data_IF_083248510966
#
_entry.id   IF_083248510966
#
_cell.length_a   1.000
_cell.length_b   1.000
_cell.length_c   1.000
_cell.angle_alpha   90.00
_cell.angle_beta   90.00
_cell.angle_gamma   90.00
#
_symmetry.space_group_name_H-M   'P 1'
#
loop_
_entity.id
_entity.type
_entity.pdbx_description
1 polymer ?
#
# COMPACT_ATOMS: atom_id res chain seq x y z
N UNK A 1 35.40 35.30 -8.25
CA UNK A 1 34.11 35.08 -8.73
C UNK A 1 33.89 33.34 -8.81
N UNK A 2 32.36 33.07 -7.87
CA UNK A 2 31.87 31.81 -8.10
C UNK A 2 31.64 31.18 -8.77
N UNK A 3 31.37 29.69 -8.71
CA UNK A 3 30.94 29.29 -9.88
C UNK A 3 29.61 29.61 -10.03
N UNK A 4 28.92 30.18 -9.15
CA UNK A 4 27.50 30.44 -9.29
C UNK A 4 27.33 31.81 -9.77
N UNK A 5 28.38 32.64 -10.17
CA UNK A 5 28.49 33.77 -10.60
C UNK A 5 28.38 33.38 -12.34
N UNK A 6 29.25 32.87 -12.80
CA UNK A 6 29.36 32.17 -13.66
C UNK A 6 28.48 31.23 -14.94
N UNK A 7 27.09 30.74 -13.90
CA UNK A 7 26.15 30.29 -14.41
C UNK A 7 24.93 31.32 -14.23
N UNK A 8 24.85 32.03 -13.84
CA UNK A 8 24.23 33.11 -13.92
C UNK A 8 24.21 34.39 -15.50
N UNK A 9 25.65 34.31 -15.73
CA UNK A 9 25.97 35.21 -16.80
C UNK A 9 25.61 33.94 -18.70
N UNK A 10 25.34 32.61 -18.13
CA UNK A 10 25.15 31.60 -19.48
C UNK A 10 23.73 31.86 -19.27
N UNK A 11 22.60 32.24 -18.23
CA UNK A 11 21.01 31.96 -18.17
C UNK A 11 20.74 33.37 -19.02
N UNK A 12 21.28 34.37 -18.62
CA UNK A 12 21.28 35.79 -19.26
C UNK A 12 21.19 36.07 -21.04
N UNK A 13 22.54 35.66 -20.98
CA UNK A 13 22.97 35.26 -22.55
C UNK A 13 21.87 34.58 -23.31
N UNK A 14 21.54 33.40 -23.21
CA UNK A 14 20.33 32.23 -23.70
C UNK A 14 19.32 32.72 -23.88
N UNK A 15 18.71 33.34 -22.72
CA UNK A 15 17.51 34.42 -22.86
C UNK A 15 17.70 35.48 -23.71
N UNK A 16 18.51 36.08 -23.96
CA UNK A 16 18.79 37.37 -25.27
C UNK A 16 18.32 36.67 -26.72
N UNK A 17 19.22 35.52 -26.41
CA UNK A 17 19.07 35.19 -28.15
C UNK A 17 17.45 34.11 -28.36
N UNK A 18 16.56 34.14 -27.46
CA UNK A 18 15.54 33.55 -27.89
C UNK A 18 14.17 34.56 -28.23
N UNK A 19 14.51 36.40 -27.91
CA UNK A 19 13.31 37.35 -28.25
C UNK A 19 13.24 37.90 -29.89
N UNK A 20 14.03 36.65 -30.75
CA UNK A 20 14.05 37.81 -32.13
C UNK A 20 13.93 37.11 -32.86
N UNK A 21 12.15 36.63 -32.77
CA UNK A 21 11.80 36.29 -34.18
C UNK A 21 10.37 36.07 -33.91
N UNK A 22 9.89 37.38 -34.99
CA UNK A 22 8.39 37.30 -35.33
C UNK A 22 7.70 38.47 -34.58
N UNK A 23 7.56 39.82 -34.91
CA UNK A 23 6.36 40.66 -35.57
C UNK A 23 5.26 39.44 -36.29
N UNK A 24 4.20 40.62 -36.42
CA UNK A 24 3.77 41.96 -36.53
C UNK A 24 2.09 41.96 -36.33
N UNK A 25 1.33 42.78 -35.54
CA UNK A 25 0.06 43.21 -35.56
C UNK A 25 -0.96 42.76 -36.53
N UNK A 26 -2.62 44.16 -35.76
CA UNK A 26 -3.52 43.42 -35.45
C UNK A 26 -4.83 43.98 -36.43
N UNK A 27 -5.89 43.70 -35.88
CA UNK A 27 -7.07 44.22 -36.40
C UNK A 27 -8.26 43.27 -37.02
N UNK A 28 -9.50 44.09 -35.79
CA UNK A 28 -11.10 44.35 -36.12
C UNK A 28 -12.03 43.59 -35.81
N UNK A 29 -13.09 43.41 -35.24
CA UNK A 29 -14.62 43.17 -34.95
C UNK A 29 -14.80 43.08 -35.95
N UNK A 30 -15.91 41.31 -36.34
CA UNK A 30 -17.42 41.12 -36.64
C UNK A 30 -18.14 40.54 -36.10
N UNK A 31 -19.17 40.87 -35.84
CA UNK A 31 -20.34 40.32 -35.03
C UNK A 31 -21.29 39.83 -36.41
N UNK A 32 -21.95 38.24 -36.78
CA UNK A 32 -22.89 37.73 -37.37
C UNK A 32 -23.76 36.55 -36.23
N UNK A 33 -24.83 36.40 -35.64
CA UNK A 33 -25.96 35.86 -36.23
C UNK A 33 -26.40 34.62 -36.59
N UNK A 34 -26.64 33.68 -35.53
CA UNK A 34 -28.06 32.86 -36.02
C UNK A 34 -27.59 31.55 -36.28
N UNK A 35 -28.17 30.40 -35.77
CA UNK A 35 -29.71 30.28 -34.70
C UNK A 35 -29.85 28.97 -33.80
N UNK A 36 -30.59 29.29 -33.22
CA UNK A 36 -31.24 28.93 -32.13
C UNK A 36 -32.58 27.53 -33.04
N UNK A 37 -32.15 26.48 -32.74
CA UNK A 37 -33.04 25.34 -32.23
C UNK A 37 -33.83 24.85 -31.47
N UNK A 38 -34.96 24.58 -30.90
CA UNK A 38 -36.27 23.83 -30.37
C UNK A 38 -36.71 23.00 -31.18
N UNK A 39 -36.58 22.14 -30.56
CA UNK A 39 -38.21 21.43 -30.74
C UNK A 39 -37.86 20.01 -29.44
N UNK A 40 -39.69 20.52 -28.59
CA UNK A 40 -40.45 19.57 -28.05
C UNK A 40 -40.67 18.51 -28.85
N UNK A 41 -40.32 17.24 -28.22
CA UNK A 41 -41.84 16.47 -28.06
C UNK A 41 -41.67 15.22 -27.29
N UNK A 42 -42.45 14.61 -26.76
CA UNK A 42 -42.52 14.15 -25.42
C UNK A 42 -42.30 12.33 -25.76
N UNK A 43 -41.87 11.71 -24.06
CA UNK A 43 -41.80 10.58 -23.66
C UNK A 43 -43.19 9.70 -24.29
N UNK A 44 -42.76 8.67 -24.69
CA UNK A 44 -44.01 6.86 -24.13
C UNK A 44 -42.69 6.07 -24.11
N UNK A 45 -43.29 5.47 -23.16
CA UNK A 45 -42.44 4.59 -22.54
C UNK A 45 -42.55 3.32 -22.87
N UNK A 46 -41.40 2.19 -23.24
CA UNK A 46 -41.55 0.69 -22.99
C UNK A 46 -40.43 0.06 -22.38
N UNK A 47 -40.33 -0.43 -21.56
CA UNK A 47 -39.12 -1.35 -20.95
C UNK A 47 -39.12 -2.67 -21.63
N UNK A 48 -38.24 -3.43 -21.73
CA UNK A 48 -37.58 -4.65 -21.52
C UNK A 48 -36.81 -5.44 -22.68
N UNK A 49 -35.62 -5.70 -22.19
CA UNK A 49 -34.56 -6.17 -23.38
C UNK A 49 -33.27 -5.85 -23.68
N UNK A 50 -32.12 -5.76 -22.42
CA UNK A 50 -31.20 -5.45 -22.41
C UNK A 50 -29.78 -5.24 -21.50
N UNK A 51 -30.51 -6.31 -20.71
CA UNK A 51 -29.31 -6.25 -19.89
C UNK A 51 -28.27 -7.20 -20.33
N UNK A 52 -27.43 -7.69 -21.55
CA UNK A 52 -26.90 -8.33 -22.11
C UNK A 52 -25.48 -8.04 -21.65
N UNK A 53 -24.41 -8.18 -20.36
CA UNK A 53 -23.48 -8.77 -20.99
C UNK A 53 -22.41 -7.81 -21.10
N UNK A 54 -21.70 -7.16 -19.49
CA UNK A 54 -20.41 -6.63 -19.54
C UNK A 54 -19.79 -7.66 -19.81
N UNK A 55 -19.67 -8.27 -20.01
CA UNK A 55 -18.09 -9.26 -20.44
C UNK A 55 -17.49 -9.88 -18.47
N UNK A 56 -18.01 -10.65 -18.54
CA UNK A 56 -17.06 -11.28 -16.76
C UNK A 56 -15.72 -10.79 -17.25
N UNK A 57 -14.93 -9.32 -16.57
CA UNK A 57 -13.36 -9.07 -16.95
C UNK A 57 -12.79 -10.38 -16.37
N UNK A 58 -12.20 -10.96 -17.04
CA UNK A 58 -11.38 -12.23 -16.06
C UNK A 58 -10.62 -11.87 -14.66
N UNK A 59 -11.07 -12.48 -13.89
CA UNK A 59 -10.29 -12.00 -11.98
C UNK A 59 -8.79 -12.69 -12.79
N UNK A 60 -8.18 -11.66 -12.26
CA UNK A 60 -7.18 -11.51 -12.11
C UNK A 60 -6.58 -13.02 -10.66
N UNK A 61 -6.35 -13.67 -10.93
CA UNK A 61 -5.91 -14.77 -9.61
C UNK A 61 -4.89 -15.30 -10.02
N UNK A 62 -3.90 -14.90 -8.81
CA UNK A 62 -2.95 -15.79 -8.75
C UNK A 62 -2.64 -17.04 -7.85
N UNK A 63 -1.66 -17.55 -7.88
CA UNK A 63 -1.81 -18.75 -6.87
C UNK A 63 -0.27 -19.16 -6.00
N UNK A 64 -0.93 -18.92 -4.91
CA UNK A 64 0.94 -18.60 -4.04
C UNK A 64 1.16 -20.41 -3.31
N UNK A 65 2.62 -20.55 -3.57
CA UNK A 65 2.91 -21.49 -3.07
C UNK A 65 2.87 -21.58 -1.69
N UNK A 66 1.86 -22.26 -0.69
CA UNK A 66 1.61 -22.39 0.66
C UNK A 66 2.68 -23.02 1.01
N UNK A 67 3.34 -24.24 0.70
CA UNK A 67 4.74 -25.13 1.17
C UNK A 67 5.66 -24.02 0.80
N UNK A 68 6.27 -23.26 -0.02
CA UNK A 68 7.27 -22.58 -0.37
C UNK A 68 6.99 -21.70 1.29
N UNK A 69 6.16 -20.54 1.27
CA UNK A 69 5.76 -19.63 2.10
C UNK A 69 6.10 -20.14 3.93
N UNK A 70 5.30 -21.82 4.01
CA UNK A 70 5.83 -22.16 5.71
C UNK A 70 7.54 -22.32 5.22
N UNK A 71 7.84 -22.53 4.36
CA UNK A 71 9.28 -22.91 4.38
C UNK A 71 10.39 -21.58 4.40
N UNK A 72 9.88 -20.89 4.00
CA UNK A 72 10.23 -19.50 4.52
C UNK A 72 9.82 -18.50 5.65
N UNK A 73 9.52 -19.39 6.64
CA UNK A 73 9.05 -18.63 7.62
C UNK A 73 7.71 -17.90 7.93
N UNK A 74 6.78 -17.84 6.77
CA UNK A 74 5.47 -17.31 6.61
C UNK A 74 4.23 -17.91 7.08
N UNK A 75 3.51 -17.46 7.82
CA UNK A 75 2.07 -18.26 8.42
C UNK A 75 1.09 -18.79 7.30
N UNK A 76 0.75 -20.12 7.80
CA UNK A 76 0.30 -20.38 6.53
C UNK A 76 -1.25 -21.32 7.30
N UNK A 77 -2.15 -21.85 7.07
CA UNK A 77 -3.17 -22.79 7.67
C UNK A 77 -1.97 -24.17 8.39
N UNK A 78 -1.28 -24.16 7.83
CA UNK A 78 -0.61 -25.62 7.87
C UNK A 78 0.74 -25.48 8.58
N UNK A 79 0.87 -24.02 9.14
CA UNK A 79 2.50 -23.56 10.15
C UNK A 79 2.58 -24.33 10.97
N UNK A 80 4.09 -24.81 10.86
CA UNK A 80 4.95 -25.83 11.82
C UNK A 80 5.47 -24.57 12.87
N UNK A 81 5.64 -23.84 12.63
CA UNK A 81 5.57 -22.49 13.66
C UNK A 81 4.94 -21.94 14.73
N UNK A 82 4.42 -22.72 15.29
CA UNK A 82 3.24 -22.18 16.24
C UNK A 82 3.34 -21.08 17.20
N UNK A 83 5.22 -21.25 17.98
CA UNK A 83 5.21 -19.67 18.03
C UNK A 83 5.17 -18.64 17.45
N UNK A 84 5.78 -18.16 16.31
CA UNK A 84 5.67 -17.41 15.83
C UNK A 84 3.89 -16.82 15.29
N UNK A 85 3.62 -17.76 15.13
CA UNK A 85 1.73 -17.68 14.67
C UNK A 85 1.24 -16.74 15.86
N UNK A 86 1.57 -17.37 17.27
CA UNK A 86 1.22 -17.07 18.77
C UNK A 86 1.36 -14.81 18.72
N UNK A 87 2.72 -14.86 18.41
CA UNK A 87 3.55 -13.26 18.17
C UNK A 87 2.56 -12.84 17.06
N UNK A 88 2.36 -13.14 15.96
CA UNK A 88 1.49 -12.39 15.20
C UNK A 88 -0.04 -12.35 15.55
N UNK A 89 -0.73 -13.47 16.63
CA UNK A 89 -1.71 -13.19 16.95
C UNK A 89 -1.88 -12.11 18.03
N UNK A 90 -1.04 -11.97 18.82
CA UNK A 90 -0.94 -10.53 19.95
C UNK A 90 -0.86 -9.40 19.03
N UNK A 91 0.04 -9.06 17.77
CA UNK A 91 0.55 -8.30 17.00
C UNK A 91 -1.25 -7.67 16.59
N UNK A 92 -1.66 -8.67 16.14
CA UNK A 92 -3.05 -8.88 15.10
C UNK A 92 -4.09 -7.85 15.99
N UNK A 93 -3.96 -8.40 17.38
CA UNK A 93 -5.10 -7.96 18.51
C UNK A 93 -5.01 -6.59 18.33
N UNK A 94 -3.60 -6.41 18.56
CA UNK A 94 -3.66 -4.55 18.97
C UNK A 94 -4.29 -3.86 17.75
N UNK A 95 -4.05 -4.24 16.26
CA UNK A 95 -3.92 -3.89 15.21
C UNK A 95 -5.91 -3.66 15.19
N UNK A 96 -6.56 -4.71 15.44
CA UNK A 96 -8.01 -5.36 15.76
C UNK A 96 -8.64 -4.33 16.48
N UNK A 97 -8.22 -3.93 18.01
CA UNK A 97 -8.96 -4.07 19.00
C UNK A 97 -9.28 -2.25 19.27
N UNK A 98 -9.53 -1.78 18.20
CA UNK A 98 -10.11 -0.43 17.89
C UNK A 98 -11.27 -0.12 17.97
N UNK A 99 -12.17 -0.72 18.09
CA UNK A 99 -13.72 -0.28 18.05
C UNK A 99 -14.05 -0.91 16.22
N UNK A 100 -14.38 -1.86 16.27
CA UNK A 100 -15.35 -2.46 15.39
C UNK A 100 -16.79 -1.64 15.56
N UNK A 101 -17.61 -1.11 14.86
CA UNK A 101 -18.65 -0.76 14.06
C UNK A 101 -18.67 0.67 13.44
N UNK A 102 -18.12 0.76 12.59
CA UNK A 102 -19.09 2.11 11.20
C UNK A 102 -18.29 2.86 11.02
N UNK A 103 -17.23 3.24 11.53
CA UNK A 103 -16.75 3.93 10.96
C UNK A 103 -15.07 4.38 10.59
N UNK A 104 -14.98 4.31 9.30
CA UNK A 104 -13.49 4.22 9.03
C UNK A 104 -12.99 5.89 9.15
N UNK A 105 -12.70 6.06 10.35
CA UNK A 105 -12.19 7.84 10.44
C UNK A 105 -10.74 7.76 10.12
N UNK A 106 -10.30 8.98 9.83
CA UNK A 106 -9.20 9.30 9.22
C UNK A 106 -8.55 8.28 8.73
N UNK A 107 -8.89 7.45 7.95
CA UNK A 107 -7.83 6.31 7.05
C UNK A 107 -7.71 5.48 8.33
N UNK A 108 -8.41 5.21 9.41
CA UNK A 108 -7.84 3.53 10.11
C UNK A 108 -7.78 2.63 9.80
N UNK A 109 -8.67 1.94 8.95
CA UNK A 109 -8.50 0.44 8.07
C UNK A 109 -6.89 0.64 7.17
N UNK A 110 -6.19 2.20 7.13
CA UNK A 110 -4.51 1.83 6.53
C UNK A 110 -3.54 1.68 7.86
N UNK A 111 -3.21 0.31 7.38
CA UNK A 111 -1.63 0.54 7.92
C UNK A 111 -0.52 0.19 6.89
N UNK A 112 0.34 1.40 7.28
CA UNK A 112 1.82 1.47 6.50
C UNK A 112 2.57 0.40 7.63
N UNK A 113 3.41 -0.39 6.75
CA UNK A 113 4.57 -1.03 8.01
C UNK A 113 5.85 -0.35 7.60
N UNK A 114 6.48 -0.02 8.05
CA UNK A 114 8.06 0.69 7.55
C UNK A 114 8.73 0.13 8.87
N UNK A 115 10.27 0.40 8.56
CA UNK A 115 11.67 0.37 9.41
C UNK A 115 11.60 1.75 9.25
N UNK A 116 13.55 1.71 10.22
CA UNK A 116 13.61 2.78 10.52
C UNK A 116 15.01 2.70 9.62
N UNK A 117 15.53 1.84 9.38
CA UNK A 117 16.76 1.55 8.24
C UNK A 117 16.89 -0.18 7.62
N UNK A 118 17.38 -0.51 6.28
CA UNK A 118 17.37 -1.37 5.29
C UNK A 118 17.65 -2.61 6.12
N UNK A 119 16.53 -3.63 6.11
CA UNK A 119 16.98 -5.10 6.85
C UNK A 119 16.69 -6.03 8.01
N UNK A 120 16.01 -4.73 8.39
CA UNK A 120 14.76 -4.83 9.87
C UNK A 120 13.72 -5.99 9.44
N UNK A 121 13.40 -6.28 8.25
CA UNK A 121 12.12 -7.55 7.95
C UNK A 121 10.88 -6.77 7.80
N UNK A 122 10.65 -5.59 7.73
CA UNK A 122 9.64 -5.07 7.26
C UNK A 122 8.78 -6.06 6.66
N UNK A 123 9.56 -6.40 5.19
CA UNK A 123 8.70 -6.97 4.28
C UNK A 123 7.58 -8.32 5.09
N UNK A 124 8.80 -8.98 5.84
CA UNK A 124 8.22 -10.52 6.55
C UNK A 124 7.37 -9.97 7.41
N UNK A 125 7.33 -9.08 8.02
CA UNK A 125 6.29 -8.74 9.29
C UNK A 125 5.19 -8.03 8.61
N UNK A 126 5.07 -7.71 7.54
CA UNK A 126 3.70 -6.88 6.84
C UNK A 126 3.33 -8.23 5.83
N UNK A 127 3.62 -8.99 5.68
CA UNK A 127 2.57 -10.48 5.07
C UNK A 127 2.66 -11.21 5.92
N UNK A 128 3.41 -12.00 7.25
CA UNK A 128 2.78 -12.08 8.05
C UNK A 128 1.95 -11.73 8.89
N UNK A 129 1.57 -10.14 8.65
CA UNK A 129 0.78 -9.72 9.66
C UNK A 129 -0.74 -9.85 9.03
N UNK A 130 -0.39 -9.25 7.69
CA UNK A 130 -1.41 -9.78 6.64
C UNK A 130 -2.37 -11.37 6.41
N UNK A 131 -1.29 -12.05 6.93
CA UNK A 131 -1.68 -13.32 6.77
C UNK A 131 -2.74 -13.73 7.64
N UNK A 132 -1.71 -13.11 8.74
CA UNK A 132 -2.52 -13.95 10.06
C UNK A 132 -3.73 -12.87 10.33
N UNK A 133 -4.40 -11.91 9.50
CA UNK A 133 -5.30 -10.84 9.32
C UNK A 133 -6.23 -12.13 8.55
N UNK A 134 -6.09 -12.31 7.36
CA UNK A 134 -6.63 -13.23 6.45
C UNK A 134 -7.40 -14.56 6.94
N UNK A 135 -6.32 -14.84 7.84
CA UNK A 135 -6.85 -16.44 7.94
C UNK A 135 -8.00 -16.15 9.50
N UNK A 136 -8.41 -15.06 9.70
CA UNK A 136 -9.41 -15.09 10.43
C UNK A 136 -10.86 -15.11 10.10
N UNK A 137 -11.94 -15.27 10.65
CA UNK A 137 -13.14 -15.60 9.62
C UNK A 137 -13.26 -14.46 9.20
N UNK A 138 -13.69 -13.19 10.18
CA UNK A 138 -14.10 -11.98 9.59
C UNK A 138 -13.64 -10.94 8.57
N UNK A 139 -12.44 -11.27 8.64
CA UNK A 139 -11.28 -10.34 8.12
C UNK A 139 -10.58 -10.62 6.75
N UNK A 140 -11.09 -9.27 5.83
CA UNK A 140 -9.83 -9.32 4.50
C UNK A 140 -9.29 -8.14 4.61
N UNK A 141 -8.07 -8.39 3.71
CA UNK A 141 -6.98 -7.66 3.64
C UNK A 141 -6.37 -7.66 2.19
N UNK A 142 -6.52 -6.19 1.92
CA UNK A 142 -5.73 -6.01 0.58
C UNK A 142 -4.15 -5.85 1.41
N UNK A 143 -3.23 -6.57 0.45
CA UNK A 143 -2.34 -6.47 1.10
C UNK A 143 -1.13 -5.42 -0.47
N UNK A 144 -0.53 -3.77 -0.31
CA UNK A 144 0.07 -3.40 -1.02
C UNK A 144 1.29 -2.92 -1.12
N UNK A 145 2.13 -3.79 -1.86
CA UNK A 145 3.53 -3.69 -2.32
C UNK A 145 3.75 -2.07 -2.57
N UNK A 146 4.58 -1.27 -1.69
CA UNK A 146 4.48 -0.07 -1.86
C UNK A 146 6.66 -0.05 -1.99
N UNK A 147 7.11 -1.14 -2.00
CA UNK A 147 8.39 -0.76 -2.11
C UNK A 147 8.79 -1.55 -3.46
N UNK A 148 8.93 -0.40 -4.68
CA UNK A 148 9.42 -0.45 -5.93
C UNK A 148 11.02 -0.76 -6.12
N UNK A 149 11.65 -0.45 -5.02
CA UNK A 149 13.07 -1.39 -5.02
C UNK A 149 13.52 -2.38 -4.84
N UNK A 150 13.34 -2.77 -3.82
CA UNK A 150 13.37 -4.45 -3.54
C UNK A 150 12.47 -5.22 -4.09
N UNK A 151 11.04 -4.84 -4.82
CA UNK A 151 9.89 -6.24 -4.76
C UNK A 151 10.00 -7.61 -3.96
N UNK A 152 10.34 -7.38 -2.65
CA UNK A 152 10.77 -8.78 -1.93
C UNK A 152 9.47 -9.24 -2.35
N UNK A 153 8.16 -8.49 -1.76
CA UNK A 153 6.65 -9.50 -1.51
C UNK A 153 6.40 -9.64 -2.75
N UNK A 154 6.77 -8.96 -4.23
CA UNK A 154 6.78 -9.65 -5.39
C UNK A 154 7.27 -10.69 -5.75
N UNK A 155 8.62 -10.70 -4.96
CA UNK A 155 9.29 -12.30 -5.52
C UNK A 155 9.07 -13.45 -4.11
N UNK A 156 8.66 -13.08 -2.99
CA UNK A 156 7.97 -14.22 -2.71
C UNK A 156 5.99 -14.63 -3.71
N UNK A 157 5.41 -13.68 -3.47
CA UNK A 157 4.51 -14.07 -4.11
C UNK A 157 4.59 -14.81 -5.86
N UNK A 158 5.73 -14.37 -6.18
CA UNK A 158 5.83 -15.11 -7.75
C UNK A 158 4.82 -14.17 -8.83
N UNK A 159 4.99 -12.68 -8.59
CA UNK A 159 4.28 -11.32 -9.18
C UNK A 159 4.95 -10.40 -9.70
N UNK A 160 6.45 -10.24 -9.80
CA UNK A 160 7.54 -9.76 -10.22
C UNK A 160 7.37 -8.42 -11.45
N UNK A 161 6.79 -9.44 -12.59
CA UNK A 161 6.39 -8.65 -13.72
C UNK A 161 4.56 -8.17 -13.86
N UNK A 162 3.84 -8.24 -13.08
CA UNK A 162 2.97 -7.46 -13.15
C UNK A 162 3.06 -6.12 -12.94
N UNK A 163 1.74 -5.49 -13.59
CA UNK A 163 1.49 -4.19 -13.33
C UNK A 163 0.60 -3.52 -12.07
N UNK A 164 1.24 -3.00 -11.33
CA UNK A 164 0.43 -2.10 -10.09
C UNK A 164 0.19 -0.87 -9.31
N UNK A 165 0.75 -0.59 -8.76
CA UNK A 165 0.61 0.65 -7.90
C UNK A 165 0.96 2.02 -8.69
N UNK A 166 2.89 1.52 -8.95
CA UNK A 166 3.17 2.63 -10.01
C UNK A 166 2.44 2.83 -11.37
N UNK A 167 2.14 1.98 -11.71
CA UNK A 167 2.00 1.45 -13.34
C UNK A 167 0.26 2.65 -12.82
N UNK A 168 -0.77 2.46 -11.94
CA UNK A 168 -1.86 2.84 -11.58
C UNK A 168 -1.36 4.73 -11.81
N UNK A 169 -0.43 4.74 -10.76
CA UNK A 169 -0.53 5.97 -10.73
C UNK A 169 0.43 6.91 -11.97
N UNK A 170 0.84 6.49 -12.39
CA UNK A 170 1.59 6.47 -14.31
C UNK A 170 0.39 6.99 -15.07
N UNK A 171 -0.49 6.01 -15.47
CA UNK A 171 -1.61 5.57 -16.19
C UNK A 171 -3.24 6.46 -15.68
N UNK A 172 -3.29 7.46 -16.41
CA UNK A 172 -5.03 7.88 -15.72
C UNK A 172 -6.10 7.12 -16.63
N UNK A 173 -6.03 5.93 -17.17
CA UNK A 173 -6.88 5.12 -17.93
C UNK A 173 -6.40 3.81 -17.54
N UNK A 174 -5.56 3.59 -16.35
CA UNK A 174 -6.06 2.52 -15.77
C UNK A 174 -6.29 2.07 -14.38
N UNK A 175 -8.02 0.79 -14.38
CA UNK A 175 -8.46 0.75 -13.79
C UNK A 175 -7.85 -0.10 -12.31
N UNK A 176 -7.77 0.31 -11.30
CA UNK A 176 -7.28 -0.18 -10.13
C UNK A 176 -7.86 -1.26 -10.11
N UNK A 177 -9.28 -2.00 -10.36
CA UNK A 177 -9.51 -3.40 -10.09
C UNK A 177 -9.09 -3.93 -10.81
N UNK A 178 -8.49 -3.72 -12.10
CA UNK A 178 -7.61 -4.72 -12.72
C UNK A 178 -6.13 -4.69 -12.76
N UNK A 179 -5.35 -4.09 -11.66
CA UNK A 179 -4.44 -4.10 -10.97
C UNK A 179 -4.60 -5.07 -9.53
N UNK A 180 -5.69 -5.65 -8.92
CA UNK A 180 -5.62 -6.13 -8.15
C UNK A 180 -5.84 -7.72 -8.18
N UNK A 181 -4.82 -8.35 -7.61
CA UNK A 181 -4.32 -9.93 -7.69
C UNK A 181 -5.26 -10.59 -6.21
N UNK A 182 -6.41 -11.23 -6.86
CA UNK A 182 -6.81 -12.35 -5.72
C UNK A 182 -6.06 -13.76 -5.51
N UNK A 183 -6.03 -14.68 -4.77
CA UNK A 183 -5.11 -15.43 -4.47
C UNK A 183 -6.11 -16.36 -3.99
N UNK A 184 -4.80 -17.83 -3.99
CA UNK A 184 -5.79 -19.01 -3.76
C UNK A 184 -5.88 -19.26 -1.79
N UNK A 185 -5.13 -17.71 -1.65
CA UNK A 185 -5.32 -17.69 0.39
C UNK A 185 -7.33 -16.62 0.19
N UNK A 186 -7.76 -17.17 0.85
CA UNK A 186 -9.04 -16.77 1.03
C UNK A 186 -9.29 -15.45 1.65
N UNK A 187 -9.95 -14.20 1.25
CA UNK A 187 -10.23 -12.65 1.79
C UNK A 187 -8.47 -12.38 1.66
N UNK A 188 -7.33 -12.88 1.27
CA UNK A 188 -6.58 -12.28 0.84
C UNK A 188 -5.96 -11.69 -0.89
N UNK A 189 -6.25 -10.43 -0.62
CA UNK A 189 -5.74 -9.63 -2.25
C UNK A 189 -4.35 -8.95 -2.25
N UNK A 190 -3.45 -9.22 -3.78
CA UNK A 190 -2.67 -8.10 -3.51
C UNK A 190 -2.73 -7.30 -4.41
N UNK A 191 -2.08 -6.12 -4.40
CA UNK A 191 -1.45 -5.07 -5.17
C UNK A 191 0.04 -5.17 -5.35
N UNK A 192 0.29 -5.23 -6.55
CA UNK A 192 1.90 -5.44 -6.45
C UNK A 192 2.96 -4.26 -6.75
N UNK A 193 3.32 -3.40 -6.41
CA UNK A 193 4.54 -2.20 -6.45
C UNK A 193 4.31 -1.67 -8.09
N UNK A 194 4.46 -2.98 -8.91
CA UNK A 194 4.58 -2.78 -10.72
C UNK A 194 5.62 -2.54 -11.19
N UNK A 195 5.85 -1.58 -12.25
CA UNK A 195 7.18 -1.09 -13.24
C UNK A 195 7.91 -0.12 -12.01
N UNK A 196 9.11 -0.02 -11.96
CA UNK A 196 10.03 0.98 -11.39
C UNK A 196 9.89 1.98 -11.97
N UNK A 197 9.38 3.12 -11.49
CA UNK A 197 9.37 4.75 -12.62
C UNK A 197 10.42 5.06 -11.57
N UNK A 198 11.09 6.67 -13.02
CA UNK A 198 12.16 7.40 -12.75
C UNK A 198 11.86 8.61 -11.03
N UNK A 199 10.65 9.02 -11.42
CA UNK A 199 10.02 9.75 -10.72
C UNK A 199 9.00 9.55 -9.84
N UNK A 200 9.13 7.70 -8.63
CA UNK A 200 8.67 6.97 -8.45
C UNK A 200 8.03 7.80 -6.39
N UNK A 201 8.67 8.54 -6.17
CA UNK A 201 9.11 9.41 -4.85
C UNK A 201 8.14 11.04 -5.26
N UNK A 202 8.16 11.45 -6.12
CA UNK A 202 6.73 12.55 -6.65
C UNK A 202 5.42 11.80 -7.08
N UNK A 203 5.66 10.38 -7.97
CA UNK A 203 4.46 9.68 -7.84
C UNK A 203 3.65 9.01 -6.66
N UNK A 204 4.40 9.32 -5.72
CA UNK A 204 3.48 8.35 -4.30
C UNK A 204 3.31 9.64 -3.33
N UNK A 205 3.50 10.95 -3.81
CA UNK A 205 3.34 12.63 -3.21
C UNK A 205 2.74 13.01 -4.16
N UNK A 206 2.02 12.14 -5.14
CA UNK A 206 1.57 12.82 -6.18
C UNK A 206 -0.23 13.18 -5.26
N UNK A 207 -1.15 13.73 -5.86
CA UNK A 207 -2.86 14.38 -5.57
C UNK A 207 -3.24 12.64 -5.84
N UNK A 208 -2.88 11.87 -6.99
CA UNK A 208 -3.23 10.88 -7.08
C UNK A 208 -3.23 9.96 -6.55
N UNK A 209 -2.16 9.51 -5.62
CA UNK A 209 -1.78 9.18 -4.39
C UNK A 209 -2.98 9.10 -3.15
N UNK A 210 -2.76 10.25 -2.89
CA UNK A 210 -3.59 10.63 -1.89
C UNK A 210 -5.50 10.34 -2.49
N UNK A 211 -5.84 10.19 -2.99
CA UNK A 211 -7.30 10.01 -3.80
C UNK A 211 -6.79 8.80 -3.69
N UNK A 212 -6.37 8.33 -4.21
CA UNK A 212 -6.41 6.49 -4.22
C UNK A 212 -6.53 6.24 -2.69
N UNK A 213 -5.58 6.40 -1.51
CA UNK A 213 -5.16 6.21 -0.55
C UNK A 213 -6.96 6.36 0.55
N UNK A 214 -7.77 7.54 -0.15
CA UNK A 214 -9.07 7.63 -0.01
C UNK A 214 -9.97 6.89 -0.26
N UNK A 215 -10.02 6.67 -2.05
CA UNK A 215 -10.87 6.12 -2.28
C UNK A 215 -10.58 4.08 -1.65
N UNK A 216 -9.41 3.60 -1.48
CA UNK A 216 -9.04 2.63 -0.64
C UNK A 216 -9.82 2.57 0.74
N UNK A 217 -9.69 3.17 1.39
CA UNK A 217 -9.72 3.65 2.84
C UNK A 217 -11.52 3.37 2.28
N UNK A 218 -12.09 4.42 1.86
CA UNK A 218 -13.82 4.52 1.71
C UNK A 218 -14.44 3.27 1.00
N UNK A 219 -13.97 2.87 0.21
CA UNK A 219 -14.55 2.06 -0.38
C UNK A 219 -14.21 0.50 -0.16
N UNK A 220 -13.32 0.04 0.56
CA UNK A 220 -13.18 -1.17 1.34
C UNK A 220 -12.74 -0.79 3.05
N UNK A 221 -14.22 -0.28 3.36
CA UNK A 221 -14.56 -0.33 4.96
C UNK A 221 -14.35 -1.83 5.22
N UNK A 222 -14.72 -2.76 5.13
CA UNK A 222 -14.85 -4.35 4.93
C UNK A 222 -13.19 -4.93 5.20
N UNK A 223 -12.56 -4.12 4.56
CA UNK A 223 -11.09 -4.22 4.44
C UNK A 223 -9.88 -3.59 5.09
N UNK A 224 -9.12 -4.50 5.95
CA UNK A 224 -7.82 -4.16 6.06
C UNK A 224 -6.68 -3.72 4.97
N UNK A 225 -6.27 -2.46 4.88
CA UNK A 225 -5.14 -2.37 3.76
C UNK A 225 -3.96 -2.46 4.52
N UNK A 226 -2.97 -3.30 4.05
CA UNK A 226 -1.72 -3.49 4.92
C UNK A 226 -0.87 -2.77 3.81
N UNK A 227 0.71 -1.88 4.16
CA UNK A 227 1.25 -1.45 3.56
C UNK A 227 2.58 -1.69 3.59
N UNK A 228 3.05 -2.61 2.39
CA UNK A 228 4.55 -2.49 2.68
C UNK A 228 5.29 -1.64 2.37
N UNK A 229 6.04 -0.32 3.07
CA UNK A 229 7.44 0.49 2.61
C UNK A 229 8.49 0.31 2.59
N UNK A 230 9.30 1.22 1.99
CA UNK A 230 10.84 1.29 2.05
C UNK A 230 11.08 1.78 3.30
N UNK A 231 12.48 2.03 3.39
CA UNK A 231 12.64 2.48 5.11
C UNK A 231 12.45 3.87 5.21
N UNK A 232 11.88 4.20 6.00
CA UNK A 232 11.92 5.81 6.54
C UNK A 232 12.83 6.58 6.53
N UNK A 233 14.46 6.20 6.63
CA UNK A 233 16.13 7.52 7.07
C UNK A 233 16.04 6.28 5.29
N UNK A 234 16.00 6.09 4.39
CA UNK A 234 16.72 5.90 3.14
C UNK A 234 15.54 6.12 2.26
N UNK A 235 14.08 6.33 2.47
CA UNK A 235 13.28 6.50 1.36
C UNK A 235 12.17 8.13 1.94
N UNK A 236 11.71 9.10 1.01
CA UNK A 236 11.38 10.56 1.41
C UNK A 236 10.30 9.98 1.01
N UNK A 237 9.64 9.11 0.37
CA UNK A 237 8.55 8.61 -0.23
C UNK A 237 7.58 8.11 0.81
N UNK A 238 8.22 7.37 1.80
CA UNK A 238 7.73 6.56 2.87
C UNK A 238 6.93 7.50 3.44
N UNK A 239 7.58 8.43 3.88
CA UNK A 239 6.88 9.98 4.79
C UNK A 239 5.34 10.16 4.76
N UNK A 240 5.36 10.59 2.81
CA UNK A 240 3.97 10.52 2.29
C UNK A 240 3.17 9.46 2.41
N UNK A 241 3.18 8.52 1.97
CA UNK A 241 2.20 7.40 2.06
C UNK A 241 2.08 7.29 3.65
N UNK A 242 2.54 7.25 4.67
CA UNK A 242 2.84 7.37 6.18
C UNK A 242 1.68 8.84 6.32
N UNK A 243 1.72 9.92 5.77
CA UNK A 243 1.22 10.63 6.36
C UNK A 243 -0.45 10.61 5.79
N UNK A 244 -0.45 9.69 4.90
CA UNK A 244 -2.35 9.29 4.41
C UNK A 244 -2.87 8.28 4.81
N UNK A 245 -1.89 7.34 5.48
CA UNK A 245 -2.45 6.00 6.30
C UNK A 245 -3.08 6.90 7.91
N UNK A 246 -4.21 5.93 8.49
CA UNK A 246 -4.61 5.95 9.89
C UNK A 246 -3.39 5.35 10.91
N UNK A 247 -2.76 4.44 10.60
CA UNK A 247 -1.97 3.68 11.52
C UNK A 247 -0.54 3.39 10.83
N UNK A 248 0.29 3.30 12.18
CA UNK A 248 1.94 3.04 11.41
C UNK A 248 2.74 2.24 12.25
N UNK A 249 3.19 1.30 11.24
CA UNK A 249 3.93 -0.34 12.60
C UNK A 249 4.97 0.23 11.96
N UNK A 250 6.10 0.07 13.08
CA UNK A 250 7.43 0.37 12.95
C UNK A 250 7.96 -1.01 13.40
N UNK A 251 8.94 -1.35 12.21
CA UNK A 251 9.73 -3.18 12.18
C UNK A 251 11.22 -2.41 12.54
N UNK A 252 11.88 -3.02 13.74
CA UNK A 252 13.27 -2.30 14.47
C UNK A 252 13.63 -4.16 14.44
N UNK A 253 15.33 -4.25 14.02
CA UNK A 253 15.59 -5.30 13.93
C UNK A 253 16.58 -5.31 15.45
N UNK A 254 16.22 -6.49 16.08
CA UNK A 254 16.42 -6.53 17.83
C UNK A 254 18.12 -6.49 17.95
N UNK A 255 18.68 -6.09 18.74
CA UNK A 255 20.27 -6.27 19.32
C UNK A 255 21.09 -5.79 18.32
N UNK A 256 20.46 -4.86 16.70
CA UNK A 256 21.26 -4.05 16.02
C UNK A 256 21.27 -3.66 15.59
N UNK A 257 19.76 -2.64 15.62
CA UNK A 257 19.59 -1.37 15.11
C UNK A 257 20.19 -0.25 16.49
N UNK A 258 20.56 0.27 15.97
CA UNK A 258 20.99 1.66 17.10
C UNK A 258 20.07 2.35 17.51
N UNK A 259 19.81 2.26 18.51
CA UNK A 259 18.21 3.34 19.25
C UNK A 259 18.03 4.34 18.36
N UNK A 260 19.47 5.56 18.33
CA UNK A 260 19.00 6.86 17.13
C UNK A 260 18.83 6.55 16.40
N UNK A 261 18.75 5.77 14.86
CA UNK A 261 18.31 5.38 14.08
C UNK A 261 17.07 5.26 14.30
N UNK A 262 16.21 4.50 15.19
CA UNK A 262 15.04 4.28 15.60
C UNK A 262 13.92 6.01 16.33
N UNK A 263 15.00 6.29 16.85
CA UNK A 263 14.67 7.87 17.58
C UNK A 263 14.01 8.85 16.04
N UNK A 264 15.34 8.82 14.92
CA UNK A 264 15.18 9.46 14.16
C UNK A 264 13.88 9.11 12.93
N UNK A 265 14.17 7.84 13.00
CA UNK A 265 12.73 7.39 12.09
C UNK A 265 11.39 8.12 12.90
N UNK A 266 11.47 7.64 13.83
CA UNK A 266 10.38 8.37 14.74
C UNK A 266 10.08 9.70 14.97
N UNK A 267 10.68 10.56 14.67
CA UNK A 267 10.70 12.18 14.06
C UNK A 267 9.99 12.11 12.91
N UNK A 268 9.80 11.59 11.85
CA UNK A 268 9.73 11.61 10.35
C UNK A 268 8.10 11.17 10.34
N UNK A 269 7.54 10.67 11.33
CA UNK A 269 6.13 9.89 11.55
C UNK A 269 5.24 10.76 12.67
N UNK A 270 4.13 11.06 12.39
CA UNK A 270 3.23 11.08 13.00
C UNK A 270 3.16 10.43 14.18
N UNK A 271 3.11 10.36 15.53
CA UNK A 271 3.35 9.75 16.62
C UNK A 271 2.17 9.43 17.26
N UNK A 272 1.01 10.07 17.18
CA UNK A 272 -0.88 10.05 17.11
C UNK A 272 -1.20 8.94 16.69
N UNK A 273 -0.53 8.53 15.18
CA UNK A 273 -0.66 7.23 14.20
C UNK A 273 0.18 6.40 14.21
N UNK A 274 1.36 5.93 15.24
CA UNK A 274 1.94 4.92 15.60
C UNK A 274 1.66 4.10 16.35
N UNK A 275 1.33 2.60 15.68
CA UNK A 275 0.41 1.96 16.68
C UNK A 275 1.22 0.91 17.72
N UNK A 276 2.20 1.25 16.93
CA UNK A 276 3.74 0.40 17.67
C UNK A 276 5.09 0.00 17.34
N UNK A 277 5.94 -1.10 17.77
CA UNK A 277 7.29 -1.12 17.10
C UNK A 277 7.17 -2.87 17.42
N UNK A 278 7.33 -3.27 16.07
CA UNK A 278 7.24 -4.48 16.15
C UNK A 278 9.51 -4.84 16.63
N UNK A 279 9.57 -5.37 17.63
CA UNK A 279 11.34 -5.93 17.26
C UNK A 279 11.14 -7.15 16.41
N UNK A 280 11.95 -7.16 15.31
CA UNK A 280 11.93 -8.39 14.80
C UNK A 280 13.52 -8.68 14.80
N UNK A 281 13.62 -10.25 14.50
CA UNK A 281 14.83 -11.31 14.61
C UNK A 281 14.82 -11.19 15.95
N UNK A 282 14.57 -11.06 16.94
CA UNK A 282 14.60 -11.26 18.52
C UNK A 282 15.20 -12.47 18.47
N UNK A 283 16.22 -12.79 19.18
CA UNK A 283 16.65 -14.01 20.00
C UNK A 283 16.35 -14.47 21.58
N UNK A 284 15.11 -13.73 21.92
CA UNK A 284 14.89 -13.52 23.16
C UNK A 284 13.55 -14.99 23.08
N UNK A 285 14.18 -16.58 23.41
CA UNK A 285 13.04 -17.18 23.81
C UNK A 285 12.31 -16.63 24.67
N UNK A 286 11.18 -16.76 24.75
CA UNK A 286 10.04 -16.23 25.71
C UNK A 286 9.93 -17.71 26.52
N UNK A 287 10.95 -17.80 27.24
CA UNK A 287 10.76 -18.57 28.42
C UNK A 287 10.07 -18.22 29.73
N UNK A 288 9.32 -18.92 30.49
CA UNK A 288 8.35 -19.43 31.77
C UNK A 288 6.83 -18.38 31.87
N UNK A 289 6.76 -17.69 30.74
CA UNK A 289 4.88 -17.34 30.93
C UNK A 289 3.93 -17.81 30.08
N UNK A 290 4.54 -18.49 28.92
CA UNK A 290 3.54 -18.95 27.83
C UNK A 290 3.01 -20.46 27.93
N UNK A 291 4.30 -21.13 28.50
CA UNK A 291 4.27 -22.36 29.01
C UNK A 291 2.75 -23.08 29.36
N UNK A 292 2.33 -21.88 29.91
CA UNK A 292 1.15 -22.59 30.73
C UNK A 292 -0.09 -23.19 30.12
N UNK A 293 -0.67 -21.83 28.83
CA UNK A 293 -1.53 -21.95 27.79
C UNK A 293 -1.51 -23.19 26.76
N UNK A 294 0.18 -23.73 26.41
CA UNK A 294 0.00 -24.84 25.38
C UNK A 294 -0.16 -25.93 26.48
N UNK A 295 -0.09 -26.43 27.67
CA UNK A 295 -0.55 -27.71 28.42
C UNK A 295 -1.83 -27.48 28.80
N UNK A 296 -2.60 -27.10 28.76
CA UNK A 296 -4.38 -27.36 28.37
C UNK A 296 -4.90 -27.91 27.32
N UNK A 297 -4.16 -28.13 26.44
CA UNK A 297 -4.59 -28.64 24.94
C UNK A 297 -4.86 -30.37 25.05
N UNK A 298 -3.20 -30.69 25.76
CA UNK A 298 -3.26 -31.94 25.50
C UNK A 298 -3.58 -33.27 26.43
N UNK A 299 -4.41 -32.41 27.24
CA UNK A 299 -5.30 -33.85 28.05
C UNK A 299 -6.63 -33.54 28.02
N UNK A 300 -7.25 -34.23 26.92
CA UNK A 300 -8.65 -34.68 26.31
C UNK A 300 -8.26 -35.69 25.55
N UNK A 301 -7.29 -36.91 25.36
CA UNK A 301 -7.66 -38.12 24.71
C UNK A 301 -6.83 -39.26 25.03
N UNK A 302 -7.36 -39.28 26.63
CA UNK A 302 -7.21 -41.06 27.42
C UNK A 302 -8.14 -41.26 28.37
N UNK A 303 -9.27 -41.68 27.98
CA UNK A 303 -10.09 -42.55 28.80
C UNK A 303 -11.23 -43.79 27.76
N UNK A 304 -10.20 -44.81 28.10
CA UNK A 304 -10.76 -45.72 27.88
C UNK A 304 -11.49 -46.42 28.74
#
# INVERSE_FOLDING_TARGET
MSIIEKALDKLDSALASAVSTSGDKPGSEHSTDIPLFQEECEMTADLAGGIENRSRKSSNTITIDLKKLDALGYITPETSNLHLFEQYRHIKMQVLSEDERFEVVNNSNIIVITSSVPGEGKTYSSINLALSIAYEYNNRVLFIDGDVYKKTSSTIFDISNRPGLLDYLTSEKSDLADLLLNTNIEKFTVLPSGRFHERATELYNSKRMQVLMEELSKRYRDRLIIIDTPPLLQDTSTAAIARSAGKIIMVVEAEKTPRYFVEEALRRVNREKLLGIILNKSNQRYGSEYGYYSSYGKNKTAAS
#
